data_IF_745568033082
#
_entry.id   IF_745568033082
#
_cell.length_a   1.000
_cell.length_b   1.000
_cell.length_c   1.000
_cell.angle_alpha   90.00
_cell.angle_beta   90.00
_cell.angle_gamma   90.00
#
_symmetry.space_group_name_H-M   'P 1'
#
loop_
_entity.id
_entity.type
_entity.pdbx_description
1 polymer ?
#
# COMPACT_ATOMS: atom_id res chain seq x y z
N UNK A 1 10.51 -74.90 10.29
CA UNK A 1 9.67 -74.51 10.12
C UNK A 1 9.33 -72.68 10.50
N UNK A 2 9.13 -72.97 12.05
CA UNK A 2 8.74 -71.89 12.68
C UNK A 2 9.75 -70.62 12.88
N UNK A 3 10.98 -70.91 12.85
CA UNK A 3 12.28 -69.73 12.77
C UNK A 3 11.63 -68.62 11.30
N UNK A 4 11.38 -68.96 10.69
CA UNK A 4 11.36 -68.45 9.18
C UNK A 4 9.88 -67.37 9.11
N UNK A 5 8.74 -68.32 9.93
CA UNK A 5 7.78 -67.17 9.84
C UNK A 5 7.45 -65.94 10.58
N UNK A 6 8.60 -65.93 12.05
CA UNK A 6 9.04 -65.18 12.60
C UNK A 6 9.36 -63.52 12.32
N UNK A 7 10.51 -64.31 11.37
CA UNK A 7 11.55 -63.23 10.62
C UNK A 7 10.69 -62.72 9.74
N UNK A 8 9.79 -63.26 8.40
CA UNK A 8 8.81 -62.64 7.50
C UNK A 8 7.74 -61.45 8.46
N UNK A 9 7.49 -62.02 9.46
CA UNK A 9 6.44 -61.24 10.39
C UNK A 9 6.83 -59.66 10.50
N UNK A 10 8.19 -59.82 11.23
CA UNK A 10 8.99 -58.28 11.43
C UNK A 10 9.39 -57.82 10.75
N UNK A 11 9.54 -58.29 9.36
CA UNK A 11 9.83 -57.19 8.00
C UNK A 11 8.57 -56.46 7.94
N UNK A 12 7.75 -57.29 7.27
CA UNK A 12 6.42 -56.55 7.23
C UNK A 12 5.73 -55.73 8.27
N UNK A 13 6.18 -56.22 9.51
CA UNK A 13 5.66 -54.68 10.60
C UNK A 13 6.44 -53.64 10.11
N UNK A 14 7.70 -54.28 10.47
CA UNK A 14 8.87 -52.84 10.01
C UNK A 14 8.28 -51.85 8.58
N UNK A 15 8.22 -52.46 7.65
CA UNK A 15 7.73 -52.17 6.69
C UNK A 15 6.25 -51.59 6.62
N UNK A 16 5.33 -51.57 7.19
CA UNK A 16 4.22 -51.20 7.41
C UNK A 16 4.65 -49.76 8.45
N UNK A 17 5.39 -50.02 9.19
CA UNK A 17 5.56 -48.86 10.52
C UNK A 17 6.56 -47.67 9.67
N UNK A 18 7.40 -48.14 8.76
CA UNK A 18 8.43 -47.15 7.91
C UNK A 18 7.26 -46.64 6.75
N UNK A 19 6.63 -46.98 6.53
CA UNK A 19 5.22 -46.51 5.66
C UNK A 19 4.87 -45.48 5.86
N UNK A 20 3.80 -45.91 7.26
CA UNK A 20 3.29 -45.17 8.29
C UNK A 20 3.70 -43.87 8.69
N UNK A 21 5.31 -43.93 9.15
CA UNK A 21 6.34 -42.94 9.19
C UNK A 21 6.54 -41.99 8.30
N UNK A 22 6.13 -42.45 6.80
CA UNK A 22 6.91 -41.59 6.02
C UNK A 22 5.11 -41.16 5.54
N UNK A 23 4.43 -41.57 5.37
CA UNK A 23 3.00 -40.92 5.14
C UNK A 23 2.76 -39.54 6.19
N UNK A 24 3.38 -39.95 7.61
CA UNK A 24 3.03 -38.85 8.85
C UNK A 24 4.07 -37.91 8.49
N UNK A 25 5.15 -37.66 7.75
CA UNK A 25 6.60 -36.54 7.38
C UNK A 25 5.48 -36.00 6.00
N UNK A 26 4.81 -35.95 5.38
CA UNK A 26 4.01 -35.73 4.02
C UNK A 26 3.41 -34.65 4.58
N UNK A 27 2.85 -34.22 5.87
CA UNK A 27 1.87 -32.81 6.26
C UNK A 27 2.99 -32.07 5.72
N UNK A 28 2.29 -31.33 4.16
CA UNK A 28 2.93 -30.12 4.32
C UNK A 28 2.87 -29.13 5.02
N UNK A 29 3.65 -28.43 5.62
CA UNK A 29 3.28 -27.16 6.13
C UNK A 29 2.60 -26.29 5.60
N UNK A 30 1.05 -26.18 5.10
CA UNK A 30 0.74 -25.14 4.28
C UNK A 30 1.58 -24.05 4.83
N UNK A 31 1.85 -22.91 3.70
CA UNK A 31 3.08 -22.08 4.04
C UNK A 31 1.37 -21.12 5.02
N UNK A 32 2.22 -20.81 5.97
CA UNK A 32 1.26 -19.51 6.59
C UNK A 32 0.82 -18.04 5.87
N UNK A 33 0.12 -17.56 5.22
CA UNK A 33 0.35 -16.74 4.48
C UNK A 33 0.19 -15.30 6.07
N UNK A 34 0.64 -14.57 5.94
CA UNK A 34 0.75 -13.09 6.46
C UNK A 34 -0.47 -12.66 6.34
N UNK A 35 -1.13 -11.80 7.42
CA UNK A 35 -2.12 -10.98 7.25
C UNK A 35 -1.48 -9.83 7.06
N UNK A 36 -2.13 -8.79 6.46
CA UNK A 36 -1.48 -7.33 6.02
C UNK A 36 -2.75 -6.25 6.47
N UNK A 37 -2.35 -4.65 6.37
CA UNK A 37 -3.47 -4.29 6.76
C UNK A 37 -3.26 -3.66 5.53
N UNK A 38 -4.74 -3.27 5.28
CA UNK A 38 -5.07 -2.21 3.96
C UNK A 38 -6.13 -1.47 3.75
N UNK A 39 -6.08 -0.30 2.78
CA UNK A 39 -6.97 0.75 3.11
C UNK A 39 -8.80 0.29 2.81
N UNK A 40 -9.46 -0.29 3.86
CA UNK A 40 -11.14 -0.45 3.70
C UNK A 40 -11.67 1.07 2.82
N UNK A 41 -12.63 0.73 2.65
CA UNK A 41 -13.42 1.78 2.71
C UNK A 41 -14.07 2.77 3.82
N UNK A 42 -14.30 2.17 4.94
CA UNK A 42 -14.43 3.04 6.00
C UNK A 42 -12.91 3.65 6.42
N UNK A 43 -12.04 3.29 6.49
CA UNK A 43 -10.81 4.13 6.52
C UNK A 43 -10.46 5.69 5.24
N UNK A 44 -11.06 4.78 4.10
CA UNK A 44 -10.95 5.89 2.88
C UNK A 44 -11.46 7.17 3.16
N UNK A 45 -12.75 6.67 4.02
CA UNK A 45 -14.32 7.72 3.84
C UNK A 45 -13.61 8.82 4.81
N UNK A 46 -12.95 8.13 5.91
CA UNK A 46 -12.60 9.26 6.95
C UNK A 46 -11.40 9.91 7.02
N UNK A 47 -10.36 9.30 6.19
CA UNK A 47 -9.85 10.30 5.35
C UNK A 47 -10.30 10.92 4.63
N UNK A 48 -10.82 10.84 3.28
CA UNK A 48 -11.67 11.86 2.66
C UNK A 48 -12.23 12.57 3.22
N UNK A 49 -13.16 12.67 4.53
CA UNK A 49 -14.09 13.93 5.16
C UNK A 49 -12.93 14.77 5.67
N UNK A 50 -11.85 14.68 6.58
CA UNK A 50 -11.20 14.73 7.27
C UNK A 50 -10.54 16.19 6.24
N UNK A 51 -9.41 15.60 4.75
CA UNK A 51 -9.11 16.08 3.76
C UNK A 51 -10.34 17.41 3.31
N UNK A 52 -11.44 16.80 3.19
CA UNK A 52 -12.01 17.98 2.86
C UNK A 52 -12.75 19.00 3.83
N UNK A 53 -13.04 18.84 4.83
CA UNK A 53 -13.16 19.44 6.21
C UNK A 53 -11.99 20.73 6.04
N UNK A 54 -10.69 20.30 5.84
CA UNK A 54 -9.32 20.95 5.91
C UNK A 54 -9.47 22.06 4.52
N UNK A 55 -9.73 21.34 3.40
CA UNK A 55 -9.54 22.45 2.19
C UNK A 55 -11.01 23.15 2.48
N UNK A 56 -12.06 23.03 3.07
CA UNK A 56 -12.92 24.28 3.47
C UNK A 56 -12.35 25.28 4.57
N UNK A 57 -11.58 24.70 5.70
CA UNK A 57 -11.37 25.68 6.74
C UNK A 57 -10.38 26.43 5.44
N UNK A 58 -9.74 26.06 4.74
CA UNK A 58 -8.47 27.00 3.80
C UNK A 58 -8.97 27.74 2.68
N UNK A 59 -10.30 27.41 2.58
CA UNK A 59 -11.57 27.79 1.54
C UNK A 59 -10.26 27.63 0.36
N UNK A 60 -10.14 26.61 -0.19
CA UNK A 60 -9.49 26.21 -1.43
C UNK A 60 -10.25 24.97 -2.35
N UNK A 61 -10.51 24.70 -3.67
CA UNK A 61 -10.88 23.59 -4.38
C UNK A 61 -9.74 22.66 -4.72
N UNK A 62 -9.56 21.44 -3.70
CA UNK A 62 -8.89 20.41 -4.45
C UNK A 62 -9.78 19.16 -4.56
N UNK A 63 -8.68 18.50 -5.83
CA UNK A 63 -9.02 16.78 -5.60
C UNK A 63 -8.09 16.25 -4.75
N UNK A 64 -8.93 15.23 -4.26
CA UNK A 64 -8.26 14.40 -3.34
C UNK A 64 -8.16 12.68 -4.36
N UNK A 65 -7.13 12.33 -3.86
CA UNK A 65 -6.86 10.74 -5.03
C UNK A 65 -6.17 10.16 -3.48
N UNK A 66 -6.88 8.19 -3.34
CA UNK A 66 -6.24 7.82 -2.50
C UNK A 66 -5.95 6.82 -3.59
N UNK A 67 -4.86 5.91 -3.51
CA UNK A 67 -4.11 4.78 -3.53
C UNK A 67 -3.80 3.56 -2.96
N UNK A 68 -3.90 2.36 -3.60
CA UNK A 68 -3.36 0.61 -2.97
C UNK A 68 -1.71 1.39 -3.07
N UNK A 69 -1.12 0.35 -1.86
CA UNK A 69 0.62 0.26 -2.27
C UNK A 69 0.81 -0.39 -3.14
N UNK A 70 0.23 -0.80 -4.29
CA UNK A 70 0.14 -1.18 -5.89
C UNK A 70 0.16 -0.08 -6.69
N UNK A 71 -0.16 1.01 -6.48
CA UNK A 71 -0.95 2.39 -7.22
C UNK A 71 -1.90 2.11 -8.03
N UNK A 72 -2.83 1.16 -7.28
CA UNK A 72 -4.20 1.26 -8.11
C UNK A 72 -5.10 2.35 -7.34
N UNK A 73 -5.54 2.35 -8.15
CA UNK A 73 -7.05 3.78 -7.88
C UNK A 73 -7.91 2.69 -6.90
N UNK A 74 -8.23 3.77 -5.51
CA UNK A 74 -9.64 3.27 -4.36
C UNK A 74 -10.34 4.44 -4.43
N UNK A 75 -9.88 5.67 -4.62
CA UNK A 75 -10.78 6.77 -4.24
C UNK A 75 -10.10 7.99 -5.44
N UNK A 76 -11.51 8.70 -5.82
CA UNK A 76 -10.95 10.08 -6.64
C UNK A 76 -11.99 10.76 -6.20
N UNK A 77 -11.77 12.42 -5.89
CA UNK A 77 -13.00 12.98 -6.00
C UNK A 77 -12.59 14.27 -6.30
N UNK A 78 -12.88 15.42 -7.14
CA UNK A 78 -12.42 16.52 -7.62
C UNK A 78 -13.80 17.63 -7.18
N UNK A 79 -13.08 18.36 -6.38
CA UNK A 79 -14.45 19.19 -6.00
C UNK A 79 -14.52 20.71 -7.09
N UNK A 80 -15.77 20.78 -7.65
CA UNK A 80 -16.58 21.68 -8.28
C UNK A 80 -15.32 22.79 -8.68
N UNK A 81 -15.07 23.38 -8.04
CA UNK A 81 -14.10 24.99 -8.24
C UNK A 81 -12.39 24.32 -8.72
N UNK A 82 -12.26 22.93 -8.51
CA UNK A 82 -11.26 22.27 -9.17
C UNK A 82 -10.99 22.40 -10.40
N UNK A 83 -9.56 22.88 -10.63
CA UNK A 83 -9.30 22.92 -12.17
C UNK A 83 -9.19 21.02 -12.71
N UNK A 84 -9.33 21.06 -13.75
CA UNK A 84 -9.42 19.45 -14.47
C UNK A 84 -8.38 18.79 -15.08
N UNK A 85 -7.08 19.67 -14.88
CA UNK A 85 -5.96 18.81 -14.78
C UNK A 85 -5.42 18.15 -13.38
N UNK A 86 -5.97 18.90 -12.11
CA UNK A 86 -5.89 18.06 -10.54
C UNK A 86 -6.46 16.68 -10.62
N UNK A 87 -6.90 16.39 -11.46
CA UNK A 87 -7.19 14.86 -11.77
C UNK A 87 -5.95 13.97 -11.66
N UNK A 88 -5.49 14.78 -12.96
CA UNK A 88 -4.25 13.99 -13.04
C UNK A 88 -2.93 13.91 -12.05
N UNK A 89 -3.19 15.21 -11.60
CA UNK A 89 -2.02 15.85 -10.94
C UNK A 89 -2.05 14.59 -9.36
N UNK A 90 -3.36 15.33 -8.62
CA UNK A 90 -3.59 13.73 -7.71
C UNK A 90 -3.68 12.62 -7.55
N UNK A 91 -3.36 12.14 -8.92
CA UNK A 91 -3.46 10.67 -8.78
C UNK A 91 -1.80 10.56 -9.26
N UNK A 92 -1.00 11.03 -10.25
CA UNK A 92 0.35 11.18 -10.21
C UNK A 92 1.11 11.39 -9.36
N UNK A 93 0.90 12.34 -8.36
CA UNK A 93 0.96 12.28 -6.59
C UNK A 93 1.25 11.31 -5.74
N UNK A 94 -0.29 10.82 -5.79
CA UNK A 94 -0.97 9.49 -4.81
C UNK A 94 0.09 8.58 -5.20
N UNK A 95 0.19 7.80 -6.60
CA UNK A 95 0.58 6.99 -6.70
C UNK A 95 2.43 6.82 -6.68
N UNK A 96 2.77 8.26 -7.00
CA UNK A 96 4.21 7.97 -6.50
C UNK A 96 4.56 7.84 -4.91
N UNK A 97 3.63 8.29 -4.51
CA UNK A 97 3.98 8.06 -2.67
C UNK A 97 3.44 7.13 -2.18
N UNK A 98 2.69 6.15 -2.91
CA UNK A 98 2.14 4.78 -2.48
C UNK A 98 3.56 3.76 -2.99
N UNK A 99 4.08 3.90 -4.26
CA UNK A 99 5.31 3.08 -5.03
C UNK A 99 6.40 3.28 -4.41
N UNK A 100 6.72 4.85 -4.28
CA UNK A 100 7.78 4.80 -3.63
C UNK A 100 8.69 5.17 -1.98
N UNK A 101 6.98 5.11 -1.25
CA UNK A 101 7.05 4.99 -0.14
C UNK A 101 7.43 6.31 0.72
N UNK A 102 7.43 7.41 -0.18
CA UNK A 102 7.92 9.04 0.43
C UNK A 102 7.40 9.97 -0.34
N UNK A 103 7.25 11.09 0.43
CA UNK A 103 6.54 12.22 -0.07
C UNK A 103 7.02 12.59 -1.45
N UNK A 104 5.86 13.23 -2.19
CA UNK A 104 6.31 13.37 -3.69
C UNK A 104 7.23 14.71 -4.09
N UNK A 105 7.24 15.33 -2.64
CA UNK A 105 8.15 16.53 -2.48
C UNK A 105 9.59 16.71 -2.19
N UNK A 106 9.75 14.98 -2.44
CA UNK A 106 11.47 14.45 -2.54
C UNK A 106 11.84 14.47 -3.68
N UNK A 107 11.17 13.65 -4.89
CA UNK A 107 11.32 14.22 -6.08
C UNK A 107 11.40 15.52 -6.96
N UNK A 108 10.64 16.68 -6.38
CA UNK A 108 10.43 17.78 -6.60
C UNK A 108 11.54 18.41 -6.13
N UNK A 109 12.01 18.21 -4.83
CA UNK A 109 13.19 18.88 -4.05
C UNK A 109 14.78 18.49 -4.92
N UNK A 110 14.28 16.88 -5.41
CA UNK A 110 15.87 16.56 -6.42
C UNK A 110 15.45 17.25 -7.50
N UNK A 111 14.66 17.20 -8.26
CA UNK A 111 14.69 18.04 -9.64
C UNK A 111 14.87 19.29 -9.45
N UNK A 112 14.39 20.19 -8.17
CA UNK A 112 14.91 21.41 -8.32
C UNK A 112 16.33 21.87 -7.89
N UNK A 113 17.26 20.51 -7.06
CA UNK A 113 18.85 20.90 -7.32
C UNK A 113 19.67 20.07 -7.96
N UNK A 114 18.71 19.91 -9.49
CA UNK A 114 19.30 20.09 -10.71
C UNK A 114 19.47 17.90 -11.11
N UNK A 115 18.83 17.28 -10.59
CA UNK A 115 18.89 15.85 -10.89
C UNK A 115 17.93 15.30 -11.51
N UNK A 116 18.09 15.52 -12.74
CA UNK A 116 17.19 15.40 -13.99
C UNK A 116 17.12 14.13 -14.19
N UNK A 117 17.36 13.45 -13.70
CA UNK A 117 17.12 11.24 -13.19
C UNK A 117 15.86 11.16 -12.98
N UNK A 118 15.05 12.10 -11.66
CA UNK A 118 14.13 12.04 -11.19
C UNK A 118 12.78 12.07 -12.08
N UNK A 119 12.95 12.36 -13.65
CA UNK A 119 11.80 12.53 -14.97
C UNK A 119 11.78 10.62 -15.20
N UNK A 120 13.17 10.41 -15.67
CA UNK A 120 12.93 9.34 -16.39
C UNK A 120 12.72 7.99 -15.23
N UNK A 121 12.12 8.11 -13.97
CA UNK A 121 11.59 7.22 -12.78
C UNK A 121 10.34 6.64 -13.57
N UNK A 122 9.75 5.32 -14.20
CA UNK A 122 8.65 4.89 -14.00
C UNK A 122 7.68 5.66 -12.73
N UNK A 123 6.78 6.19 -13.23
CA UNK A 123 5.19 7.09 -12.28
C UNK A 123 6.22 8.08 -11.83
N UNK A 124 7.23 8.67 -12.33
CA UNK A 124 8.11 9.97 -11.29
C UNK A 124 7.11 10.90 -11.92
N UNK A 125 6.79 11.47 -10.21
CA UNK A 125 6.26 12.86 -10.41
C UNK A 125 6.66 14.10 -9.36
N UNK A 126 7.78 14.78 -9.90
CA UNK A 126 8.38 15.69 -9.04
C UNK A 126 7.09 17.42 -8.79
N UNK A 127 5.85 16.69 -7.53
CA UNK A 127 5.08 18.17 -7.46
C UNK A 127 5.13 17.52 -6.19
N UNK A 128 5.33 18.32 -5.48
CA UNK A 128 4.48 18.15 -3.90
C UNK A 128 3.29 17.95 -3.81
N UNK A 129 2.69 17.39 -2.32
CA UNK A 129 1.52 17.18 -1.94
C UNK A 129 0.42 15.60 -2.43
N UNK A 130 1.69 14.50 -2.64
CA UNK A 130 1.45 13.40 -2.54
C UNK A 130 2.42 13.23 -1.13
N UNK A 131 1.65 11.96 -0.12
CA UNK A 131 2.29 11.24 0.84
C UNK A 131 1.93 9.99 0.87
N UNK A 132 2.72 8.67 1.15
CA UNK A 132 2.66 7.55 2.04
C UNK A 132 1.78 7.09 2.79
N UNK A 133 0.88 6.49 2.78
CA UNK A 133 -0.25 6.31 3.89
C UNK A 133 0.74 4.90 4.68
N UNK A 134 1.40 4.90 5.92
CA UNK A 134 1.82 3.55 6.26
C UNK A 134 1.16 3.22 7.65
N UNK A 135 1.61 2.12 8.10
CA UNK A 135 1.29 1.68 9.19
C UNK A 135 1.86 0.76 9.80
N UNK A 136 2.82 0.52 11.18
CA UNK A 136 3.57 -0.17 11.65
C UNK A 136 4.73 -0.11 10.56
N UNK A 137 5.69 0.81 9.92
CA UNK A 137 6.09 1.61 8.99
C UNK A 137 6.25 0.27 7.71
N UNK A 138 5.18 -0.27 7.15
CA UNK A 138 4.60 -0.53 6.27
C UNK A 138 3.73 0.21 5.55
N UNK A 139 4.03 0.45 3.97
CA UNK A 139 3.09 1.14 3.19
C UNK A 139 1.93 0.25 2.86
N UNK A 140 0.60 1.19 2.77
CA UNK A 140 -0.69 0.68 2.79
C UNK A 140 -1.66 1.21 1.13
N UNK A 141 -0.58 2.11 1.41
CA UNK A 141 -1.41 2.93 0.05
C UNK A 141 -0.59 4.63 0.01
N UNK A 142 -0.93 5.69 -0.79
CA UNK A 142 -0.53 7.35 -1.01
C UNK A 142 -2.00 7.57 -1.10
N UNK A 143 -2.10 9.03 -0.63
CA UNK A 143 -3.15 10.28 -0.91
C UNK A 143 -2.42 11.38 -1.38
N UNK A 144 -3.33 12.05 -2.13
CA UNK A 144 -2.85 13.27 -2.43
C UNK A 144 -3.49 14.07 -2.66
N UNK A 145 -3.66 15.55 -2.48
CA UNK A 145 -4.45 16.50 -2.99
C UNK A 145 -3.78 16.85 -4.17
N UNK A 146 -4.28 17.94 -4.67
CA UNK A 146 -4.04 18.96 -5.88
C UNK A 146 -5.37 20.13 -6.34
N UNK A 147 -4.90 21.32 -6.56
CA UNK A 147 -5.66 22.50 -6.63
C UNK A 147 -5.21 23.85 -5.84
N UNK A 148 -4.50 23.47 -4.88
CA UNK A 148 -3.96 24.62 -4.11
C UNK A 148 -2.49 24.36 -4.45
N UNK A 149 -1.51 25.92 -3.68
CA UNK A 149 -0.55 25.64 -3.97
C UNK A 149 0.26 24.04 -2.87
N UNK A 150 1.37 23.74 -3.26
CA UNK A 150 1.89 22.17 -3.36
C UNK A 150 1.85 22.06 -1.26
N UNK A 151 2.20 22.94 -0.70
CA UNK A 151 2.51 22.77 0.39
C UNK A 151 1.21 22.71 1.37
N UNK A 152 0.13 23.52 0.51
CA UNK A 152 -1.22 23.45 1.13
C UNK A 152 -1.80 22.29 0.92
N UNK A 153 -1.71 21.74 -0.22
CA UNK A 153 -2.14 20.14 -0.78
C UNK A 153 -1.40 19.10 -0.17
N UNK A 154 -0.15 19.70 0.28
CA UNK A 154 0.36 18.29 0.89
C UNK A 154 -0.14 18.57 2.70
N UNK A 155 -0.44 19.41 3.28
CA UNK A 155 -0.58 19.93 4.55
C UNK A 155 -2.49 18.78 4.52
N UNK A 156 -3.40 19.22 3.51
CA UNK A 156 -4.51 18.56 3.20
C UNK A 156 -4.19 17.27 3.21
N UNK A 157 -3.29 16.73 2.72
CA UNK A 157 -3.16 15.34 2.89
C UNK A 157 -2.58 14.76 3.72
N UNK A 158 -1.92 15.64 4.70
CA UNK A 158 -1.38 15.10 6.04
C UNK A 158 -2.33 14.88 6.89
N UNK A 159 -3.71 15.90 7.04
CA UNK A 159 -4.73 16.07 7.95
C UNK A 159 -5.31 14.50 7.54
N UNK A 160 -5.49 14.33 6.47
CA UNK A 160 -6.42 12.92 6.34
C UNK A 160 -5.76 11.14 6.91
N UNK A 161 -3.98 11.52 7.02
CA UNK A 161 -3.54 10.75 7.43
C UNK A 161 -3.44 10.50 8.86
N UNK A 162 -3.70 11.64 9.38
CA UNK A 162 -3.37 11.83 11.18
C UNK A 162 -4.97 11.41 11.10
N UNK A 163 -5.87 11.56 10.64
CA UNK A 163 -7.50 11.02 10.59
C UNK A 163 -7.95 10.02 10.49
N UNK A 164 -6.60 8.85 10.07
CA UNK A 164 -6.69 7.70 10.01
C UNK A 164 -5.78 6.93 11.22
N UNK A 165 -5.24 7.50 11.51
CA UNK A 165 -4.10 7.25 12.39
C UNK A 165 -4.24 7.50 14.26
N UNK A 166 -5.68 8.26 14.52
CA UNK A 166 -6.49 8.22 15.66
C UNK A 166 -6.85 7.16 15.87
#
# INVERSE_FOLDING_TARGET
MTRFILIFGYHVAMLKLLVICLSAALVASAAELPTRKYLNLAAIKTMVAAAESEAQKRNVQVTICIMDESGNLLFLQKADGATLNTIQFAQKKAKYAALYGRPSKVAEDSLKSGNLGVLVFPDGFPNQGGLPIKVDDKIIGGIACSGAASEVDEAISQVAINALLK
#
